data_IF_206624958433
#
_entry.id   IF_206624958433
#
_cell.length_a   1.000
_cell.length_b   1.000
_cell.length_c   1.000
_cell.angle_alpha   90.00
_cell.angle_beta   90.00
_cell.angle_gamma   90.00
#
_symmetry.space_group_name_H-M   'P 1'
#
loop_
_entity.id
_entity.type
_entity.pdbx_description
1 polymer ?
#
# COMPACT_ATOMS: atom_id res chain seq x y z
N UNK A 1 -7.63 -10.66 -37.34
CA UNK A 1 -8.24 -11.68 -35.87
C UNK A 1 -7.47 -12.23 -35.53
N UNK A 2 -6.81 -12.41 -34.24
CA UNK A 2 -7.95 -12.39 -33.23
C UNK A 2 -6.99 -11.22 -32.30
N UNK A 3 -7.96 -10.01 -31.85
CA UNK A 3 -7.49 -9.22 -30.46
C UNK A 3 -7.92 -9.89 -29.43
N UNK A 4 -6.92 -10.00 -28.41
CA UNK A 4 -7.08 -9.88 -27.23
C UNK A 4 -7.27 -9.10 -26.17
N UNK A 5 -8.42 -8.15 -26.10
CA UNK A 5 -8.59 -7.44 -25.22
C UNK A 5 -7.95 -7.58 -23.31
N UNK A 6 -6.58 -7.68 -22.81
CA UNK A 6 -6.05 -8.18 -21.84
C UNK A 6 -6.65 -6.76 -20.80
N UNK A 7 -7.99 -7.20 -19.61
CA UNK A 7 -8.92 -6.15 -18.73
C UNK A 7 -7.62 -6.51 -17.52
N UNK A 8 -6.38 -5.92 -17.40
CA UNK A 8 -5.80 -5.95 -16.43
C UNK A 8 -5.88 -4.60 -15.37
N UNK A 9 -6.92 -4.93 -14.61
CA UNK A 9 -7.70 -3.99 -13.39
C UNK A 9 -6.71 -3.51 -12.29
N UNK A 10 -6.76 -2.37 -11.75
CA UNK A 10 -6.30 -2.16 -10.51
C UNK A 10 -6.41 -0.70 -10.59
N UNK A 11 -6.96 -0.94 -9.06
CA UNK A 11 -8.19 0.23 -9.23
C UNK A 11 -7.12 1.19 -7.62
N UNK A 12 -7.02 2.11 -7.79
CA UNK A 12 -6.22 3.19 -6.38
C UNK A 12 -6.93 3.41 -5.52
N UNK A 13 -8.40 3.72 -4.93
CA UNK A 13 -9.24 3.50 -4.15
C UNK A 13 -9.99 2.98 -4.04
N UNK A 14 -10.39 1.76 -3.45
CA UNK A 14 -11.31 1.66 -2.39
C UNK A 14 -10.70 -0.08 -1.69
N UNK A 15 -9.97 0.61 -0.76
CA UNK A 15 -9.14 -0.15 0.27
C UNK A 15 -10.01 0.03 1.57
N UNK A 16 -10.49 -1.49 1.69
CA UNK A 16 -10.37 -1.57 3.57
C UNK A 16 -8.86 -1.33 3.82
N UNK A 17 -9.23 0.25 5.05
CA UNK A 17 -7.98 0.55 5.22
C UNK A 17 -7.32 -0.27 6.74
N UNK A 18 -6.13 -0.89 6.62
CA UNK A 18 -5.62 -1.87 7.61
C UNK A 18 -4.75 -1.20 8.29
N UNK A 19 -4.58 -1.23 10.18
CA UNK A 19 -3.51 -0.61 10.73
C UNK A 19 -3.14 -2.28 11.72
N UNK A 20 -1.83 -1.69 11.94
CA UNK A 20 -1.25 -2.88 13.23
C UNK A 20 -0.97 -1.31 13.99
N UNK A 21 -1.49 -1.95 15.40
CA UNK A 21 -1.67 -1.33 16.70
C UNK A 21 -0.04 -1.20 17.09
N UNK A 22 0.39 0.08 17.94
CA UNK A 22 1.24 -0.20 18.37
C UNK A 22 0.89 -0.83 20.03
N UNK A 23 1.92 -2.12 19.88
CA UNK A 23 1.71 -2.80 21.14
C UNK A 23 2.93 -2.08 22.08
N UNK A 24 2.62 -1.04 22.29
CA UNK A 24 3.23 -0.87 24.29
C UNK A 24 2.65 -1.43 25.07
N UNK A 25 3.91 -1.49 25.79
CA UNK A 25 4.05 -2.29 27.00
C UNK A 25 3.68 -3.25 27.81
N UNK A 26 3.86 -4.48 28.00
CA UNK A 26 3.95 -5.67 28.63
C UNK A 26 4.12 -5.26 29.74
N UNK A 27 3.37 -4.67 30.93
CA UNK A 27 3.19 -5.36 31.98
C UNK A 27 2.08 -5.60 32.96
N UNK A 28 2.61 -6.78 33.78
CA UNK A 28 1.99 -7.64 34.36
C UNK A 28 0.29 -7.47 34.07
N UNK A 29 -0.70 -8.72 34.21
CA UNK A 29 -1.92 -9.05 34.99
C UNK A 29 -2.39 -10.71 34.85
N UNK A 30 -2.61 -10.99 35.91
CA UNK A 30 -2.60 -12.24 35.81
C UNK A 30 -3.86 -12.88 35.85
N UNK A 31 -3.58 -13.87 35.51
CA UNK A 31 -4.95 -15.39 34.77
C UNK A 31 -6.67 -14.79 35.71
N UNK A 32 -7.45 -14.79 34.99
CA UNK A 32 -8.71 -14.91 35.39
C UNK A 32 -9.31 -15.50 34.34
N UNK A 33 -10.60 -16.82 35.01
CA UNK A 33 -10.86 -17.92 34.19
C UNK A 33 -12.09 -17.12 33.17
N UNK A 34 -12.12 -17.75 31.72
CA UNK A 34 -13.52 -17.46 31.07
C UNK A 34 -14.96 -17.84 31.23
N UNK A 35 -15.79 -16.96 31.50
CA UNK A 35 -17.18 -16.99 31.66
C UNK A 35 -17.74 -16.74 30.62
N UNK A 36 -18.44 -17.96 30.02
CA UNK A 36 -19.38 -17.72 28.71
C UNK A 36 -20.29 -16.50 28.92
N UNK A 37 -20.53 -15.74 27.73
CA UNK A 37 -21.56 -15.06 27.53
C UNK A 37 -21.75 -14.71 26.29
N UNK A 38 -23.18 -14.63 25.55
CA UNK A 38 -23.45 -14.44 24.08
C UNK A 38 -23.38 -13.57 23.49
N UNK A 39 -23.25 -14.16 22.22
CA UNK A 39 -22.86 -13.31 20.95
C UNK A 39 -24.05 -12.44 20.39
N UNK A 40 -24.13 -11.32 21.16
CA UNK A 40 -24.96 -10.18 20.73
C UNK A 40 -24.31 -9.33 19.40
N UNK A 41 -24.64 -9.89 17.90
CA UNK A 41 -24.09 -8.68 17.14
C UNK A 41 -24.71 -7.33 17.03
N UNK A 42 -23.83 -6.63 17.99
CA UNK A 42 -23.98 -5.40 18.12
C UNK A 42 -22.77 -4.80 17.22
N UNK A 43 -23.27 -4.12 15.88
CA UNK A 43 -22.00 -3.34 15.09
C UNK A 43 -22.66 -1.95 15.46
N UNK A 44 -21.85 -1.38 16.67
CA UNK A 44 -21.99 0.08 16.95
C UNK A 44 -21.03 0.56 16.44
N UNK A 45 -21.76 0.97 15.06
CA UNK A 45 -21.48 2.58 14.20
C UNK A 45 -20.58 3.60 15.59
N UNK A 46 -19.85 3.67 15.79
CA UNK A 46 -19.16 4.66 16.45
C UNK A 46 -18.39 5.54 15.87
N UNK A 47 -19.49 6.64 15.58
CA UNK A 47 -19.19 8.01 15.32
C UNK A 47 -19.57 8.72 16.56
N UNK A 48 -18.61 8.69 17.45
CA UNK A 48 -18.65 9.84 18.41
C UNK A 48 -17.95 11.08 17.61
N UNK A 49 -18.60 12.43 17.77
CA UNK A 49 -18.47 13.68 17.61
C UNK A 49 -16.53 13.68 18.33
N UNK A 50 -15.37 14.13 17.55
CA UNK A 50 -14.30 13.70 17.95
C UNK A 50 -14.22 15.47 18.07
N UNK A 51 -14.18 16.03 19.47
CA UNK A 51 -13.92 17.52 19.73
C UNK A 51 -12.51 17.97 18.87
N UNK A 52 -12.17 19.34 18.32
CA UNK A 52 -11.80 19.90 17.20
C UNK A 52 -10.12 19.97 17.58
N UNK A 53 -9.87 19.93 19.07
CA UNK A 53 -8.68 20.56 19.71
C UNK A 53 -7.72 19.64 19.51
N UNK A 54 -7.52 19.31 18.75
CA UNK A 54 -6.10 18.78 18.59
C UNK A 54 -5.68 17.64 17.24
N UNK A 55 -6.14 17.79 15.99
CA UNK A 55 -6.43 17.53 14.66
C UNK A 55 -4.80 18.06 14.20
N UNK A 56 -3.63 17.42 14.04
CA UNK A 56 -2.18 17.83 13.34
C UNK A 56 -3.26 18.06 12.36
N UNK A 57 -2.52 19.07 11.47
CA UNK A 57 -2.78 19.53 10.03
C UNK A 57 -2.72 18.13 9.22
N UNK A 58 -3.82 17.62 8.78
CA UNK A 58 -4.33 16.28 8.25
C UNK A 58 -4.10 16.63 6.36
N UNK A 59 -3.82 17.78 6.44
CA UNK A 59 -3.82 18.61 4.74
C UNK A 59 -2.39 18.64 4.37
N UNK A 60 -1.38 18.29 5.13
CA UNK A 60 0.00 18.40 4.98
C UNK A 60 0.23 16.90 5.08
N UNK A 61 0.25 16.22 3.49
CA UNK A 61 0.58 15.01 3.15
C UNK A 61 1.64 14.80 2.05
N UNK A 62 2.90 13.95 1.92
CA UNK A 62 3.38 13.95 0.82
C UNK A 62 3.05 12.78 -0.30
N UNK A 63 3.19 12.56 -1.69
CA UNK A 63 3.24 11.46 -2.48
C UNK A 63 3.73 10.85 -3.41
N UNK A 64 4.21 9.70 -3.23
CA UNK A 64 5.73 9.53 -3.80
C UNK A 64 4.79 7.75 -4.33
N UNK A 65 5.87 7.43 -5.62
CA UNK A 65 5.88 5.85 -6.77
C UNK A 65 7.69 5.84 -6.67
N UNK A 66 7.32 4.63 -6.38
CA UNK A 66 8.15 3.33 -6.23
C UNK A 66 8.26 3.15 -8.05
N UNK A 67 9.38 3.58 -8.68
CA UNK A 67 9.87 2.80 -10.13
C UNK A 67 10.90 2.29 -10.58
N UNK A 68 11.16 1.26 -10.96
CA UNK A 68 12.75 1.38 -11.48
C UNK A 68 12.96 1.68 -12.83
N UNK A 69 14.22 1.91 -12.89
CA UNK A 69 14.90 3.07 -14.10
C UNK A 69 14.42 2.44 -15.21
N UNK A 70 14.30 1.04 -15.31
CA UNK A 70 14.35 0.56 -16.94
C UNK A 70 13.27 0.06 -17.53
N UNK A 71 11.90 0.95 -15.93
CA UNK A 71 10.71 0.52 -16.73
C UNK A 71 9.73 1.73 -16.87
N UNK A 72 10.29 2.61 -17.83
CA UNK A 72 9.86 3.70 -17.98
C UNK A 72 8.34 3.69 -19.34
N UNK A 73 7.67 2.57 -19.55
CA UNK A 73 6.60 2.01 -19.49
C UNK A 73 5.57 1.76 -18.55
N UNK A 74 6.01 1.48 -17.32
CA UNK A 74 4.90 1.79 -16.18
C UNK A 74 4.73 2.97 -15.80
N UNK A 75 6.15 3.84 -15.85
CA UNK A 75 5.92 4.89 -15.29
C UNK A 75 4.81 5.96 -16.31
N UNK A 76 5.22 5.64 -17.36
CA UNK A 76 4.63 6.98 -18.43
C UNK A 76 3.07 6.42 -18.38
N UNK A 77 2.64 5.10 -18.35
CA UNK A 77 1.25 4.37 -18.07
C UNK A 77 0.74 4.79 -16.62
N UNK A 78 1.44 5.08 -15.27
CA UNK A 78 1.25 5.27 -13.84
C UNK A 78 1.06 6.76 -14.32
N UNK A 79 1.55 7.48 -14.94
CA UNK A 79 1.61 9.21 -14.97
C UNK A 79 0.02 9.44 -15.84
N UNK A 80 0.03 8.89 -16.91
CA UNK A 80 -1.03 9.14 -17.64
C UNK A 80 -2.11 8.88 -17.16
N UNK A 81 -2.70 7.83 -16.13
CA UNK A 81 -3.77 7.31 -15.58
C UNK A 81 -4.00 8.52 -14.36
N UNK A 82 -2.98 8.70 -13.42
CA UNK A 82 -3.05 9.94 -12.98
C UNK A 82 -3.28 11.25 -13.20
N UNK A 83 -2.44 11.54 -14.48
CA UNK A 83 -2.68 13.10 -14.63
C UNK A 83 -4.37 13.78 -15.48
N UNK A 84 -4.96 12.30 -15.67
CA UNK A 84 -6.13 12.32 -16.49
C UNK A 84 -7.47 12.70 -15.31
N UNK A 85 -7.19 12.11 -13.79
CA UNK A 85 -8.26 11.94 -13.15
C UNK A 85 -8.02 12.68 -11.84
N UNK A 86 -6.33 12.96 -11.44
CA UNK A 86 -6.11 13.29 -10.59
C UNK A 86 -4.76 13.96 -10.46
N UNK A 87 -5.10 15.68 -11.18
CA UNK A 87 -4.10 16.41 -11.08
C UNK A 87 -3.61 17.28 -9.91
N UNK A 88 -4.45 16.89 -8.94
CA UNK A 88 -4.22 17.68 -7.16
C UNK A 88 -2.56 16.63 -6.87
N UNK A 89 -3.25 15.38 -6.94
CA UNK A 89 -2.20 14.09 -6.50
C UNK A 89 -0.80 13.83 -7.43
N UNK A 90 -1.48 14.13 -8.55
CA UNK A 90 -0.06 14.28 -9.55
C UNK A 90 0.84 15.35 -9.75
N UNK A 91 0.28 16.23 -9.03
CA UNK A 91 0.92 17.69 -8.72
C UNK A 91 2.51 17.71 -7.55
N UNK A 92 1.82 16.53 -6.44
CA UNK A 92 2.52 16.11 -5.02
C UNK A 92 3.26 15.12 -5.52
N UNK A 93 2.80 14.36 -6.98
CA UNK A 93 3.66 12.96 -6.70
C UNK A 93 5.59 13.12 -6.72
N UNK A 94 6.12 12.53 -6.07
CA UNK A 94 7.97 12.43 -5.77
C UNK A 94 7.88 10.61 -6.61
N UNK A 95 9.01 10.93 -7.02
CA UNK A 95 9.56 9.43 -7.98
C UNK A 95 10.50 8.89 -6.91
N UNK A 96 10.23 7.78 -6.48
CA UNK A 96 11.12 7.10 -5.76
C UNK A 96 12.01 6.07 -7.17
N UNK A 97 13.36 6.32 -7.19
CA UNK A 97 14.16 5.21 -8.01
C UNK A 97 14.22 4.07 -6.94
N UNK A 98 13.82 2.64 -7.51
CA UNK A 98 13.57 1.75 -7.11
C UNK A 98 14.71 0.87 -7.14
N UNK A 99 15.13 -0.21 -6.13
CA UNK A 99 16.48 -1.01 -6.29
C UNK A 99 15.72 -1.91 -7.29
N UNK A 100 17.25 -2.35 -8.55
CA UNK A 100 17.05 -3.46 -9.25
C UNK A 100 17.29 -4.53 -8.73
N UNK A 101 16.46 -5.60 -8.52
CA UNK A 101 16.88 -6.93 -7.78
C UNK A 101 17.76 -7.79 -8.50
N UNK A 102 17.78 -7.16 -9.85
CA UNK A 102 19.03 -8.12 -11.17
C UNK A 102 20.15 -7.96 -11.18
N UNK A 103 20.30 -6.44 -10.29
CA UNK A 103 21.45 -5.50 -10.33
C UNK A 103 22.30 -5.86 -8.99
N UNK A 104 21.35 -6.49 -8.19
CA UNK A 104 21.56 -6.51 -6.41
C UNK A 104 22.46 -7.64 -6.39
N UNK A 105 23.93 -7.24 -5.93
CA UNK A 105 24.73 -8.66 -5.64
C UNK A 105 24.44 -8.85 -4.24
N UNK A 106 24.46 -10.22 -3.78
CA UNK A 106 24.47 -10.68 -2.21
C UNK A 106 25.87 -10.52 -1.34
N UNK A 107 26.76 -10.14 -2.10
CA UNK A 107 27.87 -10.05 -1.50
C UNK A 107 28.55 -8.43 -1.79
N UNK A 108 27.45 -7.78 -1.49
CA UNK A 108 27.56 -5.90 -1.20
C UNK A 108 27.64 -5.53 0.11
N UNK A 109 28.41 -5.41 0.85
CA UNK A 109 28.15 -5.27 2.32
C UNK A 109 27.25 -4.23 2.92
N UNK A 110 27.19 -3.20 1.94
CA UNK A 110 25.82 -2.23 2.34
C UNK A 110 24.49 -3.00 2.33
N UNK A 111 24.47 -3.92 2.18
CA UNK A 111 23.25 -4.86 1.90
C UNK A 111 22.90 -5.54 3.44
N UNK A 112 24.38 -6.06 3.65
CA UNK A 112 24.34 -6.50 4.97
C UNK A 112 23.48 -5.66 5.71
N UNK A 113 24.03 -4.11 6.31
CA UNK A 113 23.80 -3.08 7.09
C UNK A 113 21.96 -3.10 6.88
N UNK A 114 21.18 -3.70 5.62
CA UNK A 114 20.09 -3.22 5.83
C UNK A 114 19.12 -4.69 5.80
N UNK A 115 19.50 -5.69 5.56
CA UNK A 115 19.09 -6.96 5.40
C UNK A 115 19.28 -8.04 6.22
N UNK A 116 18.52 -8.65 7.12
CA UNK A 116 19.48 -10.08 8.11
C UNK A 116 20.14 -10.52 7.36
N UNK A 117 21.13 -11.42 7.87
CA UNK A 117 21.88 -12.71 7.57
C UNK A 117 21.28 -14.16 7.42
N UNK A 118 19.81 -14.19 7.72
CA UNK A 118 19.00 -14.93 7.37
C UNK A 118 17.81 -15.09 6.06
N UNK A 119 17.82 -14.05 6.11
CA UNK A 119 17.09 -12.98 4.75
C UNK A 119 18.30 -13.12 3.61
N UNK A 120 19.02 -12.71 3.53
CA UNK A 120 20.30 -13.28 2.38
C UNK A 120 20.55 -14.70 2.32
N UNK A 121 20.52 -15.46 3.14
CA UNK A 121 20.53 -16.66 2.85
C UNK A 121 19.36 -17.88 2.07
N UNK A 122 18.23 -17.02 2.69
CA UNK A 122 17.32 -17.62 2.38
C UNK A 122 17.16 -16.81 0.49
N UNK A 123 17.78 -15.78 0.31
CA UNK A 123 17.57 -15.78 -1.09
C UNK A 123 18.60 -16.14 -2.11
N UNK A 124 19.56 -16.31 -1.32
CA UNK A 124 20.94 -16.81 -2.53
C UNK A 124 20.12 -18.31 -2.49
N UNK A 125 19.18 -19.40 -1.86
CA UNK A 125 18.78 -20.93 -1.49
C UNK A 125 17.60 -20.53 -2.36
N UNK A 126 16.64 -19.75 -2.42
CA UNK A 126 16.00 -19.66 -3.57
C UNK A 126 16.43 -19.02 -5.12
N UNK A 127 17.60 -17.85 -5.42
CA UNK A 127 18.01 -18.08 -6.25
C UNK A 127 18.49 -19.24 -6.95
N UNK A 128 19.72 -20.23 -5.72
CA UNK A 128 20.15 -21.60 -6.35
C UNK A 128 19.03 -22.55 -6.85
N UNK A 129 17.84 -22.64 -6.45
CA UNK A 129 16.67 -23.07 -6.67
C UNK A 129 15.87 -22.77 -8.42
N UNK A 130 16.11 -21.33 -8.86
CA UNK A 130 15.59 -20.62 -9.55
C UNK A 130 14.10 -20.45 -8.84
N UNK A 131 13.74 -20.50 -7.85
CA UNK A 131 12.59 -19.86 -7.17
C UNK A 131 12.07 -18.55 -7.74
N UNK A 132 10.96 -18.36 -7.52
CA UNK A 132 10.17 -17.32 -8.03
C UNK A 132 9.10 -16.92 -6.94
N UNK A 133 9.31 -15.37 -6.40
CA UNK A 133 8.34 -14.93 -5.39
C UNK A 133 6.76 -15.20 -5.88
N UNK A 134 6.46 -14.70 -7.69
CA UNK A 134 5.08 -14.72 -7.92
C UNK A 134 5.37 -15.58 -8.93
N UNK A 135 4.13 -17.15 -8.81
CA UNK A 135 4.36 -17.73 -9.66
C UNK A 135 2.82 -17.68 -10.72
N UNK A 136 2.79 -17.30 -11.86
CA UNK A 136 2.13 -17.35 -12.29
C UNK A 136 1.71 -18.57 -13.10
N UNK A 137 0.64 -19.14 -14.15
CA UNK A 137 -0.15 -19.49 -14.85
C UNK A 137 -0.60 -19.50 -15.68
N UNK A 138 0.50 -19.19 -17.47
CA UNK A 138 -0.73 -17.80 -18.16
C UNK A 138 -0.57 -16.38 -17.54
N UNK A 139 -2.28 -15.60 -17.77
CA UNK A 139 -2.41 -14.64 -17.06
C UNK A 139 -3.03 -14.58 -16.12
N UNK A 140 -2.90 -15.80 -15.11
CA UNK A 140 -3.17 -15.84 -13.44
C UNK A 140 -2.06 -16.27 -12.64
N UNK A 141 -1.94 -15.51 -11.55
CA UNK A 141 -1.31 -15.46 -10.54
C UNK A 141 -2.02 -16.80 -9.94
N UNK A 142 -0.89 -18.12 -9.47
CA UNK A 142 -1.29 -18.57 -9.10
C UNK A 142 -0.51 -18.83 -7.16
N UNK A 143 0.52 -18.24 -6.94
CA UNK A 143 1.16 -18.24 -5.49
C UNK A 143 2.22 -16.95 -5.57
N UNK A 144 1.58 -16.36 -4.46
CA UNK A 144 2.54 -15.77 -3.92
C UNK A 144 3.57 -16.51 -2.78
N UNK A 145 4.58 -16.95 -3.42
CA UNK A 145 5.63 -17.98 -2.58
C UNK A 145 6.11 -16.88 -1.42
N UNK A 146 5.87 -17.11 -0.18
CA UNK A 146 7.38 -16.39 0.90
C UNK A 146 8.78 -16.71 0.62
N UNK A 147 9.14 -17.10 -0.79
CA UNK A 147 10.77 -17.43 -1.27
C UNK A 147 10.72 -15.72 -1.01
N UNK A 148 11.63 -15.08 -0.19
CA UNK A 148 12.54 -13.74 -0.41
C UNK A 148 13.40 -13.98 -1.24
N UNK A 149 12.94 -13.52 -2.60
CA UNK A 149 14.06 -13.95 -3.65
C UNK A 149 15.13 -12.49 -3.68
N UNK A 150 15.41 -12.25 -4.66
CA UNK A 150 16.41 -11.24 -4.84
C UNK A 150 15.53 -9.72 -5.23
N UNK A 151 14.50 -10.11 -6.04
CA UNK A 151 13.01 -9.34 -6.41
C UNK A 151 12.78 -9.14 -5.19
N UNK A 152 12.30 -9.86 -4.26
CA UNK A 152 11.49 -9.39 -2.99
C UNK A 152 12.41 -8.56 -1.90
N UNK A 153 13.67 -8.82 -2.08
CA UNK A 153 14.53 -7.86 -1.23
C UNK A 153 14.89 -6.63 -1.28
N UNK A 154 15.08 -6.46 -2.86
CA UNK A 154 15.55 -5.26 -3.50
C UNK A 154 13.54 -4.17 -3.50
N UNK A 155 12.96 -5.12 -3.39
CA UNK A 155 11.38 -4.60 -3.44
C UNK A 155 11.07 -4.24 -1.71
N UNK A 156 12.00 -4.56 -0.86
CA UNK A 156 11.79 -4.19 0.31
C UNK A 156 12.59 -3.23 0.81
N UNK A 157 13.65 -3.16 -0.03
CA UNK A 157 15.01 -2.13 -0.05
C UNK A 157 13.76 -0.45 -0.77
N UNK A 158 13.26 -1.29 -1.84
CA UNK A 158 12.31 0.44 -2.56
C UNK A 158 12.06 1.09 -1.81
N UNK A 159 10.99 0.03 -1.22
CA UNK A 159 9.46 0.60 0.20
C UNK A 159 10.50 0.89 1.37
N UNK A 160 11.32 0.70 1.79
CA UNK A 160 12.85 1.39 2.99
C UNK A 160 13.14 3.08 2.16
N UNK A 161 13.27 3.26 1.54
CA UNK A 161 13.71 4.60 0.67
C UNK A 161 12.51 5.26 0.50
N UNK A 162 11.33 4.87 0.20
CA UNK A 162 9.72 5.63 0.50
C UNK A 162 10.08 5.56 1.79
N UNK A 163 9.68 4.89 2.52
CA UNK A 163 9.52 5.47 4.41
C UNK A 163 10.73 6.57 4.75
N UNK A 164 12.13 6.49 4.14
CA UNK A 164 12.95 6.89 4.66
C UNK A 164 12.64 8.78 4.23
N UNK A 165 11.85 8.47 3.53
CA UNK A 165 11.82 9.97 1.94
C UNK A 165 10.49 10.34 2.85
N UNK A 166 9.16 9.76 3.25
CA UNK A 166 8.39 10.14 3.89
C UNK A 166 8.85 10.67 5.82
N UNK A 167 9.77 10.00 6.16
CA UNK A 167 10.28 10.35 7.62
C UNK A 167 11.00 11.38 7.66
N UNK A 168 11.60 11.50 6.19
CA UNK A 168 12.55 13.07 6.12
C UNK A 168 11.63 14.30 5.66
N UNK A 169 10.45 13.92 5.49
CA UNK A 169 10.15 14.91 4.54
C UNK A 169 9.59 16.22 5.38
N UNK A 170 9.21 17.65 5.17
CA UNK A 170 10.03 18.62 6.19
C UNK A 170 8.50 18.71 6.85
N UNK A 171 7.41 19.12 6.44
CA UNK A 171 6.28 19.65 6.97
C UNK A 171 5.03 17.83 7.01
N UNK A 172 5.01 17.18 5.70
CA UNK A 172 3.66 16.26 5.74
C UNK A 172 3.99 15.04 7.17
N UNK A 173 3.08 15.16 7.24
CA UNK A 173 2.45 14.01 9.05
C UNK A 173 1.92 12.85 8.36
N UNK A 174 1.90 12.39 6.67
CA UNK A 174 1.52 11.50 6.23
C UNK A 174 2.68 11.26 4.58
N UNK A 175 2.42 10.11 4.67
CA UNK A 175 3.16 9.73 3.36
C UNK A 175 2.17 8.98 2.41
N UNK A 176 1.74 8.88 1.40
CA UNK A 176 1.34 7.93 0.33
C UNK A 176 2.43 7.11 -0.41
N UNK A 177 2.61 5.96 -0.75
CA UNK A 177 3.84 5.38 -1.54
C UNK A 177 2.74 4.21 -2.53
N UNK A 178 2.96 4.41 -3.53
CA UNK A 178 2.51 3.93 -4.38
C UNK A 178 3.96 3.05 -5.80
N UNK A 179 2.96 1.64 -5.89
CA UNK A 179 3.73 1.22 -6.77
C UNK A 179 3.45 1.49 -8.32
N UNK A 180 4.23 1.28 -9.44
CA UNK A 180 4.22 1.55 -10.78
C UNK A 180 3.50 1.22 -11.57
N UNK A 181 2.97 -0.10 -11.07
CA UNK A 181 1.80 -0.97 -11.87
C UNK A 181 0.71 -0.62 -11.99
N UNK A 182 -0.12 0.38 -11.10
CA UNK A 182 -1.05 0.74 -11.00
C UNK A 182 -1.75 0.93 -12.63
N UNK A 183 -2.46 0.75 -13.26
CA UNK A 183 -3.54 0.49 -14.31
C UNK A 183 -5.05 1.50 -14.81
N UNK A 184 -5.34 1.65 -13.01
CA UNK A 184 -6.50 2.55 -13.20
C UNK A 184 -6.26 3.51 -11.73
N UNK A 185 -6.92 4.66 -11.45
CA UNK A 185 -7.44 5.47 -10.17
C UNK A 185 -8.38 6.01 -10.03
N UNK A 186 -9.19 5.78 -8.73
CA UNK A 186 -10.28 6.16 -8.54
C UNK A 186 -10.07 7.95 -9.36
N UNK A 187 -10.57 8.70 -9.22
CA UNK A 187 -10.92 10.15 -9.63
C UNK A 187 -10.67 10.82 -7.94
N UNK A 188 -10.37 12.22 -8.58
CA UNK A 188 -10.34 12.86 -6.97
C UNK A 188 -9.39 12.40 -5.66
N UNK A 189 -8.50 11.19 -6.13
CA UNK A 189 -7.91 10.53 -4.84
C UNK A 189 -7.51 11.37 -3.86
N UNK A 190 -6.54 12.12 -4.44
CA UNK A 190 -6.09 13.32 -3.08
C UNK A 190 -7.31 13.47 -2.34
N UNK A 191 -8.63 13.64 -2.52
CA UNK A 191 -9.69 14.06 -1.29
C UNK A 191 -9.80 12.92 -1.06
N UNK A 192 -10.38 11.58 -1.40
CA UNK A 192 -10.24 10.78 -1.07
C UNK A 192 -9.49 10.08 -0.21
N UNK A 193 -8.28 10.24 0.01
CA UNK A 193 -7.01 10.26 0.88
C UNK A 193 -7.57 10.58 2.41
N UNK A 194 -7.75 12.17 1.83
CA UNK A 194 -8.22 13.38 3.30
C UNK A 194 -9.16 12.87 3.93
N UNK A 195 -10.38 12.40 3.39
CA UNK A 195 -11.22 11.93 3.98
C UNK A 195 -11.06 10.45 4.65
N UNK A 196 -10.11 9.35 4.17
CA UNK A 196 -9.62 7.94 4.71
C UNK A 196 -9.16 8.78 6.22
N UNK A 197 -8.26 9.92 5.86
CA UNK A 197 -7.36 10.27 7.01
C UNK A 197 -7.98 11.12 8.18
N UNK A 198 -8.58 11.77 7.85
CA UNK A 198 -9.51 12.27 8.58
C UNK A 198 -10.77 11.26 9.75
N UNK A 199 -10.75 10.45 9.11
CA UNK A 199 -11.68 9.31 9.65
C UNK A 199 -10.41 8.20 10.57
N UNK A 200 -10.08 8.62 10.40
CA UNK A 200 -8.61 7.47 11.36
C UNK A 200 -8.75 7.34 12.78
N UNK A 201 -8.74 6.11 13.29
CA UNK A 201 -8.65 6.61 14.38
C UNK A 201 -6.55 7.32 15.20
N UNK A 202 -7.01 7.62 15.70
CA UNK A 202 -5.62 8.61 16.74
C UNK A 202 -4.09 7.47 16.23
N UNK A 203 -4.32 6.34 16.84
CA UNK A 203 -3.77 5.01 16.93
C UNK A 203 -3.38 4.48 16.40
N UNK A 204 -3.66 4.99 15.21
CA UNK A 204 -3.42 4.23 13.34
C UNK A 204 -1.88 4.57 13.01
N UNK A 205 -1.69 3.82 12.70
CA UNK A 205 0.11 3.86 11.97
C UNK A 205 0.35 4.57 10.45
N UNK A 206 -0.64 3.26 9.75
CA UNK A 206 -0.37 2.71 8.32
C UNK A 206 -1.76 2.20 8.08
N UNK A 207 -2.11 2.10 6.55
CA UNK A 207 -3.25 2.55 5.75
C UNK A 207 -3.54 1.84 4.65
N UNK A 208 -3.88 0.38 4.29
CA UNK A 208 -3.55 -0.03 2.65
C UNK A 208 -4.88 0.78 1.88
N UNK A 209 -4.59 1.16 1.01
CA UNK A 209 -5.44 2.10 -0.35
C UNK A 209 -5.98 0.44 -0.86
N UNK A 210 -4.69 -0.05 -1.53
CA UNK A 210 -4.98 -1.15 -2.88
C UNK A 210 -4.03 -2.50 -2.29
N UNK A 211 -4.67 -3.70 -2.49
CA UNK A 211 -4.29 -4.37 -2.32
C UNK A 211 -4.26 -5.52 -3.19
N UNK A 212 -3.74 -6.92 -3.21
CA UNK A 212 -4.31 -8.06 -3.62
C UNK A 212 -4.97 -8.95 -2.77
N UNK A 213 -6.27 -8.79 -2.85
CA UNK A 213 -6.94 -10.14 -1.99
C UNK A 213 -6.66 -11.41 -2.67
N UNK A 214 -7.01 -12.40 -2.28
CA UNK A 214 -6.61 -14.05 -2.60
C UNK A 214 -7.17 -14.39 -3.94
N UNK A 215 -8.08 -13.40 -4.76
CA UNK A 215 -8.02 -13.29 -6.13
C UNK A 215 -7.20 -12.49 -7.25
N UNK A 216 -6.93 -11.83 -6.85
CA UNK A 216 -5.76 -10.37 -7.10
C UNK A 216 -6.73 -9.52 -7.70
N UNK A 217 -8.35 -9.38 -7.47
CA UNK A 217 -9.05 -8.52 -8.37
C UNK A 217 -9.15 -7.39 -7.87
N UNK A 218 -9.23 -6.30 -8.63
CA UNK A 218 -9.36 -4.84 -8.69
C UNK A 218 -10.81 -4.27 -7.94
N UNK A 219 -10.93 -3.62 -6.92
CA UNK A 219 -12.12 -3.34 -6.70
C UNK A 219 -13.22 -2.24 -8.27
N UNK A 220 -14.99 -2.65 -7.46
CA UNK A 220 -15.27 -2.79 -8.76
C UNK A 220 -15.53 -0.87 -9.46
N UNK A 221 -15.41 -0.25 -8.39
CA UNK A 221 -14.77 1.47 -8.68
C UNK A 221 -14.21 1.88 -9.38
N UNK A 222 -13.34 1.59 -9.71
CA UNK A 222 -12.46 1.88 -10.56
C UNK A 222 -12.45 1.13 -12.52
N UNK A 223 -13.39 -0.03 -12.13
CA UNK A 223 -14.01 -0.34 -13.55
C UNK A 223 -14.77 0.40 -13.90
N UNK A 224 -15.33 0.52 -13.90
CA UNK A 224 -17.47 1.74 -13.66
C UNK A 224 -16.67 2.70 -13.88
N UNK A 225 -16.17 4.04 -13.88
CA UNK A 225 -15.78 5.20 -14.12
C UNK A 225 -15.02 5.03 -15.04
N UNK A 226 -14.32 4.24 -15.46
CA UNK A 226 -13.49 4.72 -16.82
C UNK A 226 -13.93 4.58 -18.14
N UNK A 227 -15.72 4.62 -17.95
CA UNK A 227 -16.42 4.97 -19.51
C UNK A 227 -16.65 6.32 -19.25
N UNK A 228 -17.11 6.99 -18.47
CA UNK A 228 -18.06 8.01 -18.15
C UNK A 228 -16.95 9.61 -17.75
N UNK A 229 -16.35 10.72 -18.83
CA UNK A 229 -15.35 11.20 -18.39
C UNK A 229 -15.91 12.68 -18.49
N UNK A 230 -17.86 13.04 -18.74
CA UNK A 230 -18.61 13.30 -19.28
C UNK A 230 -19.21 14.75 -18.44
N UNK A 231 -19.30 14.20 -17.25
CA UNK A 231 -20.57 14.61 -15.67
C UNK A 231 -19.89 15.10 -14.65
N UNK A 232 -19.70 15.61 -13.80
CA UNK A 232 -19.38 15.80 -12.57
C UNK A 232 -19.00 14.82 -11.67
N UNK A 233 -17.75 14.70 -11.36
CA UNK A 233 -17.68 13.37 -11.20
C UNK A 233 -18.37 13.75 -9.83
N UNK A 234 -18.72 12.41 -9.23
CA UNK A 234 -19.65 12.48 -7.98
C UNK A 234 -18.86 12.62 -6.26
N UNK A 235 -19.30 12.78 -5.46
CA UNK A 235 -18.34 12.69 -4.36
C UNK A 235 -17.95 11.65 -4.16
N UNK A 236 -16.62 11.35 -3.70
CA UNK A 236 -15.95 10.12 -3.77
C UNK A 236 -16.60 9.69 -2.18
N UNK A 237 -17.50 8.73 -2.59
CA UNK A 237 -17.92 7.76 -1.44
C UNK A 237 -16.62 6.77 -0.89
N UNK A 238 -16.24 7.49 0.23
CA UNK A 238 -14.97 6.48 1.07
C UNK A 238 -15.74 4.91 2.22
N UNK A 239 -15.51 4.13 1.13
CA UNK A 239 -16.20 2.82 2.25
C UNK A 239 -15.35 2.96 3.51
N UNK A 240 -16.22 2.53 4.91
CA UNK A 240 -15.51 2.86 6.20
C UNK A 240 -14.58 1.78 6.44
N UNK A 241 -13.12 2.08 7.11
CA UNK A 241 -12.03 1.74 7.02
C UNK A 241 -12.18 0.54 8.61
N UNK A 242 -11.34 -0.71 7.97
CA UNK A 242 -11.60 -1.49 9.08
C UNK A 242 -10.26 -2.37 9.05
N UNK A 243 -10.13 -3.01 10.15
CA UNK A 243 -9.11 -3.71 11.09
C UNK A 243 -9.47 -5.30 9.62
N UNK A 244 -8.17 -5.74 9.25
CA UNK A 244 -8.37 -6.91 8.40
C UNK A 244 -7.60 -7.94 9.54
N UNK A 245 -7.71 -9.43 9.73
CA UNK A 245 -7.06 -10.14 10.60
C UNK A 245 -6.76 -11.30 9.45
N UNK A 246 -6.61 -11.16 8.60
CA UNK A 246 -6.59 -11.97 6.99
C UNK A 246 -5.00 -11.86 6.71
N UNK A 247 -4.05 -12.82 6.18
CA UNK A 247 -2.95 -12.23 5.39
C UNK A 247 -3.35 -11.47 4.12
N UNK A 248 -2.36 -10.54 3.78
CA UNK A 248 -2.51 -9.68 2.57
C UNK A 248 -1.33 -9.97 2.31
N UNK A 249 -1.19 -9.62 0.41
CA UNK A 249 -0.59 -10.11 -0.12
C UNK A 249 -0.31 -8.74 -1.48
N UNK A 250 0.81 -8.77 -1.99
CA UNK A 250 1.05 -7.47 -2.59
C UNK A 250 0.39 -6.35 -2.50
N UNK A 251 1.03 -5.03 -1.32
CA UNK A 251 0.72 -3.73 -1.69
C UNK A 251 1.06 -2.76 -2.78
N UNK A 252 0.27 -2.28 -3.46
CA UNK A 252 0.44 -1.24 -4.42
C UNK A 252 -0.16 -0.07 -4.24
N UNK A 253 -0.24 0.23 -3.06
CA UNK A 253 -1.18 1.37 -2.93
C UNK A 253 -1.39 1.79 -1.03
N UNK A 254 -0.54 2.62 -0.50
CA UNK A 254 -0.74 2.94 1.26
C UNK A 254 -0.29 3.90 1.37
N UNK A 255 -0.87 4.69 3.05
CA UNK A 255 -0.69 5.57 3.86
C UNK A 255 0.04 5.19 5.10
N UNK A 256 1.41 5.88 5.42
CA UNK A 256 1.75 5.68 6.28
C UNK A 256 2.09 7.34 6.98
N UNK A 257 2.14 6.76 8.39
CA UNK A 257 2.09 8.24 9.35
C UNK A 257 4.08 8.35 9.35
N UNK A 258 3.90 9.72 9.50
CA UNK A 258 5.63 10.28 9.31
C UNK A 258 6.68 9.49 10.62
N UNK A 259 5.55 9.22 12.13
CA UNK A 259 6.38 8.69 12.82
C UNK A 259 6.22 7.45 12.62
N UNK A 260 5.99 6.44 12.01
CA UNK A 260 5.41 4.84 11.97
C UNK A 260 6.72 5.04 10.61
N UNK A 261 6.67 5.60 10.10
CA UNK A 261 7.56 5.61 8.94
C UNK A 261 9.54 6.17 10.06
N UNK A 262 9.65 6.63 10.53
CA UNK A 262 11.12 7.01 11.56
C UNK A 262 11.31 5.35 12.24
N UNK A 263 9.95 4.44 12.53
CA UNK A 263 10.41 3.67 13.55
C UNK A 263 10.80 2.03 12.80
#
# INVERSE_FOLDING_TARGET
>A
ASGGVLALGTAVFAGRALCRRRQGCYDSLAASKPGRAAVGKRERVLVDRISDAGYRDLSEWCAMYINLERRPDRRKRLLSVLSAANPELMARLRRIEAVDGKRLSLDDDALADIVDAQALDRAEHAQRRGAYTIVHNGPHLVHFDDHLTLGGVACAMSHRMALEAVAEHPTASWGLILEDDIVAAVPRADEAILQVLRGLPRDWDAVFLGYHDSLGAAHPSALDQAQELGEELPCVEVPPVRVLTEPLYGLFAWVVRKEAAQA
#
